data_IF_921922129015
#
_entry.id   IF_921922129015
#
_cell.length_a   1.000
_cell.length_b   1.000
_cell.length_c   1.000
_cell.angle_alpha   90.00
_cell.angle_beta   90.00
_cell.angle_gamma   90.00
#
_symmetry.space_group_name_H-M   'P 1'
#
loop_
_entity.id
_entity.type
_entity.pdbx_description
1 polymer ?
#
# COMPACT_ATOMS: atom_id res chain seq x y z
N UNK A 1 13.21 1.45 -38.53
CA UNK A 1 12.53 1.18 -37.11
C UNK A 1 13.57 0.22 -36.48
N UNK A 2 13.78 1.93 -35.37
CA UNK A 2 15.56 1.34 -34.86
C UNK A 2 15.14 0.73 -33.81
N UNK A 3 15.93 -0.39 -33.31
CA UNK A 3 16.15 -1.32 -32.36
C UNK A 3 15.94 -0.98 -30.87
N UNK A 4 14.42 -0.75 -30.21
CA UNK A 4 14.63 -0.14 -28.99
C UNK A 4 15.35 -1.17 -28.24
N UNK A 5 16.36 0.02 -27.91
CA UNK A 5 17.60 -1.41 -26.66
C UNK A 5 16.99 -1.39 -25.06
N UNK A 6 16.30 -2.26 -25.41
CA UNK A 6 15.31 -2.84 -24.15
C UNK A 6 16.49 -2.96 -22.84
N UNK A 7 17.76 -3.24 -23.28
CA UNK A 7 18.75 -3.47 -21.92
C UNK A 7 18.81 -2.05 -21.07
N UNK A 8 18.53 -0.88 -22.02
CA UNK A 8 18.86 0.05 -21.19
C UNK A 8 17.41 0.91 -20.15
N UNK A 9 16.23 0.04 -20.81
CA UNK A 9 15.35 1.34 -20.33
C UNK A 9 14.71 0.48 -18.90
N UNK A 10 15.07 -1.04 -18.84
CA UNK A 10 14.87 -0.76 -17.74
C UNK A 10 16.01 -0.45 -16.41
N UNK A 11 16.85 -0.34 -17.04
CA UNK A 11 18.11 0.07 -15.85
C UNK A 11 17.40 1.99 -15.56
N UNK A 12 16.70 2.20 -16.45
CA UNK A 12 16.10 4.08 -16.49
C UNK A 12 14.77 3.84 -15.76
N UNK A 13 14.11 2.86 -15.42
CA UNK A 13 13.34 2.48 -14.89
C UNK A 13 13.36 2.11 -13.22
N UNK A 14 13.99 1.48 -13.37
CA UNK A 14 14.65 1.19 -11.56
C UNK A 14 15.40 2.46 -11.22
N UNK A 15 16.26 3.39 -11.92
CA UNK A 15 16.53 4.50 -11.50
C UNK A 15 15.86 5.68 -11.10
N UNK A 16 14.59 5.56 -12.09
CA UNK A 16 13.36 6.42 -12.04
C UNK A 16 12.62 6.49 -10.95
N UNK A 17 12.40 5.14 -10.52
CA UNK A 17 11.19 4.36 -9.64
C UNK A 17 12.18 4.51 -8.43
N UNK A 18 13.18 4.45 -7.87
CA UNK A 18 14.13 4.46 -6.71
C UNK A 18 13.97 5.88 -5.98
N UNK A 19 14.20 7.01 -6.38
CA UNK A 19 13.86 8.64 -5.84
C UNK A 19 12.79 8.87 -5.83
N UNK A 20 11.68 8.22 -7.23
CA UNK A 20 9.99 8.40 -6.25
C UNK A 20 9.84 8.06 -5.36
N UNK A 21 9.86 6.45 -5.06
CA UNK A 21 9.46 6.04 -4.04
C UNK A 21 9.84 6.56 -2.86
N UNK A 22 11.53 6.80 -2.42
CA UNK A 22 12.23 7.59 -1.69
C UNK A 22 11.46 8.75 -1.13
N UNK A 23 10.87 9.69 -2.16
CA UNK A 23 9.99 10.67 -1.75
C UNK A 23 8.88 10.75 -1.41
N UNK A 24 8.34 9.33 -1.92
CA UNK A 24 6.63 8.80 -1.45
C UNK A 24 7.36 8.23 0.24
N UNK A 25 7.88 7.25 0.24
CA UNK A 25 7.92 7.13 1.55
C UNK A 25 8.10 8.63 2.70
N UNK A 26 9.77 9.03 2.61
CA UNK A 26 9.45 10.51 3.12
C UNK A 26 8.46 11.22 3.11
N UNK A 27 7.43 11.56 2.50
CA UNK A 27 6.21 12.09 2.94
C UNK A 27 5.25 11.59 3.62
N UNK A 28 5.28 10.06 3.46
CA UNK A 28 4.45 9.15 4.63
C UNK A 28 4.59 9.35 6.11
N UNK A 29 6.13 9.35 5.85
CA UNK A 29 6.57 9.17 7.51
C UNK A 29 6.26 11.16 8.10
N UNK A 30 6.52 11.27 7.18
CA UNK A 30 6.03 13.25 7.51
C UNK A 30 4.82 13.19 7.79
N UNK A 31 3.76 12.35 7.13
CA UNK A 31 2.31 12.43 7.67
C UNK A 31 1.96 11.77 8.85
N UNK A 32 2.74 10.81 9.60
CA UNK A 32 2.80 9.78 10.51
C UNK A 32 2.91 10.66 11.46
N UNK A 33 4.54 11.10 11.65
CA UNK A 33 4.76 12.16 12.71
C UNK A 33 3.48 13.32 12.77
N UNK A 34 3.02 13.43 11.87
CA UNK A 34 2.14 14.89 11.98
C UNK A 34 0.95 14.81 12.81
N UNK A 35 0.21 13.81 12.04
CA UNK A 35 -0.81 12.99 12.97
C UNK A 35 -0.05 12.38 14.38
N UNK A 36 0.66 12.07 14.75
CA UNK A 36 0.62 12.04 15.71
C UNK A 36 1.10 13.27 16.53
N UNK A 37 1.80 14.24 16.27
CA UNK A 37 1.66 15.26 16.86
C UNK A 37 0.74 16.42 17.02
N UNK A 38 -0.15 16.32 16.30
CA UNK A 38 -1.68 16.86 16.10
C UNK A 38 -2.44 16.71 17.21
N UNK A 39 -2.98 17.14 18.26
CA UNK A 39 -4.15 16.62 18.97
C UNK A 39 -5.46 16.76 18.12
N UNK A 40 -5.67 17.65 17.37
CA UNK A 40 -6.62 17.97 17.07
C UNK A 40 -7.11 17.09 15.58
N UNK A 41 -6.63 16.04 15.48
CA UNK A 41 -6.28 14.66 14.56
C UNK A 41 -6.50 13.33 15.35
N UNK A 42 -6.87 13.89 16.46
CA UNK A 42 -7.63 12.44 17.79
C UNK A 42 -8.88 12.03 17.58
N UNK A 43 -8.72 12.12 15.78
CA UNK A 43 -10.21 11.46 16.05
C UNK A 43 -10.62 10.51 14.70
N UNK A 44 -11.92 10.03 14.60
CA UNK A 44 -11.92 8.73 13.28
C UNK A 44 -11.17 9.13 12.27
N UNK A 45 -10.68 10.01 11.48
CA UNK A 45 -10.49 10.66 10.51
C UNK A 45 -8.94 10.38 10.33
N UNK A 46 -8.25 10.98 11.72
CA UNK A 46 -6.73 11.40 11.83
C UNK A 46 -6.41 9.60 12.01
N UNK A 47 -7.04 8.99 12.42
CA UNK A 47 -6.91 7.37 13.12
C UNK A 47 -6.80 6.77 11.42
N UNK A 48 -7.62 6.86 10.63
CA UNK A 48 -7.40 6.34 9.45
C UNK A 48 -6.28 6.92 8.41
N UNK A 49 -6.09 7.77 8.26
CA UNK A 49 -5.47 8.66 7.88
C UNK A 49 -3.40 8.05 8.29
N UNK A 50 -3.58 8.06 9.62
CA UNK A 50 -2.58 7.20 10.34
C UNK A 50 -2.14 5.81 9.98
N UNK A 51 -3.33 4.58 9.55
CA UNK A 51 -3.15 3.67 9.27
C UNK A 51 -3.13 3.82 7.35
N UNK A 52 -3.54 4.31 7.12
CA UNK A 52 -2.94 4.43 5.38
C UNK A 52 -1.76 4.81 5.28
N UNK A 53 -1.35 6.12 5.78
CA UNK A 53 0.54 6.30 5.84
C UNK A 53 0.85 5.32 6.30
N UNK A 54 1.05 4.54 7.55
CA UNK A 54 1.69 3.42 7.56
C UNK A 54 2.11 2.08 6.66
N UNK A 55 0.69 2.22 5.58
CA UNK A 55 0.48 1.08 5.04
C UNK A 55 1.70 1.78 3.58
N UNK A 56 1.18 3.15 3.34
CA UNK A 56 1.92 3.57 2.62
C UNK A 56 3.82 3.69 2.42
N UNK A 57 3.88 4.24 3.61
CA UNK A 57 5.39 4.08 3.41
C UNK A 57 5.92 2.76 3.86
N UNK A 58 5.35 1.40 4.26
CA UNK A 58 5.64 0.05 4.07
C UNK A 58 5.80 0.22 2.62
N UNK A 59 4.51 0.27 1.34
CA UNK A 59 4.78 0.04 0.10
C UNK A 59 5.77 0.91 -0.62
N UNK A 60 5.77 1.93 -0.39
CA UNK A 60 6.96 3.23 -0.58
C UNK A 60 8.75 2.02 -0.56
N UNK A 61 8.66 1.56 1.38
CA UNK A 61 9.67 0.94 1.31
C UNK A 61 9.96 -0.16 0.35
N UNK A 62 9.21 -0.87 0.25
CA UNK A 62 8.86 -2.16 -0.59
C UNK A 62 9.73 -1.89 -2.06
N UNK A 63 9.17 -0.48 -2.36
CA UNK A 63 9.08 -0.40 -3.64
C UNK A 63 10.47 0.22 -4.52
N UNK A 64 11.54 0.80 -3.18
CA UNK A 64 12.55 1.58 -3.35
C UNK A 64 13.68 0.77 -2.53
N UNK A 65 13.17 0.12 -1.70
CA UNK A 65 13.89 -0.88 -1.07
C UNK A 65 14.34 -2.36 -1.95
N UNK A 66 13.38 -2.82 -2.55
CA UNK A 66 13.26 -4.30 -2.70
C UNK A 66 13.06 -4.09 -4.60
N UNK A 67 12.21 -3.75 -5.03
CA UNK A 67 11.43 -3.55 -6.46
C UNK A 67 12.60 -3.05 -8.23
N UNK A 68 13.02 -1.44 -6.96
CA UNK A 68 13.69 -0.92 -7.72
C UNK A 68 15.54 -1.47 -7.90
N UNK A 69 15.61 -2.01 -7.29
CA UNK A 69 17.28 -2.23 -6.73
C UNK A 69 17.08 -3.94 -8.01
N UNK A 70 15.99 -4.80 -8.02
CA UNK A 70 15.26 -5.79 -8.53
C UNK A 70 15.56 -5.21 -10.01
N UNK A 71 14.69 -4.28 -10.74
CA UNK A 71 14.68 -4.03 -11.94
C UNK A 71 15.96 -3.53 -12.26
N UNK A 72 16.95 -3.07 -11.74
CA UNK A 72 18.21 -2.26 -11.70
C UNK A 72 19.26 -3.26 -12.29
N UNK A 73 19.23 -3.98 -11.06
CA UNK A 73 20.73 -5.15 -10.88
C UNK A 73 20.37 -6.32 -11.81
N UNK A 74 18.53 -7.01 -11.93
CA UNK A 74 18.77 -8.04 -12.39
C UNK A 74 19.21 -9.53 -11.78
N UNK A 75 19.16 -9.91 -10.56
CA UNK A 75 20.40 -10.66 -10.14
C UNK A 75 19.52 -11.64 -9.70
N UNK A 76 19.65 -13.11 -10.11
CA UNK A 76 18.67 -14.52 -9.90
C UNK A 76 18.68 -14.67 -8.27
N UNK A 77 19.47 -14.03 -6.94
CA UNK A 77 19.51 -14.03 -5.96
C UNK A 77 18.12 -13.50 -5.71
N UNK A 78 17.78 -12.59 -6.35
CA UNK A 78 16.83 -11.66 -5.74
C UNK A 78 15.32 -12.31 -6.27
N UNK A 79 15.25 -12.50 -7.73
CA UNK A 79 14.52 -13.46 -8.27
C UNK A 79 14.16 -14.58 -7.34
N UNK A 80 14.53 -15.10 -6.70
CA UNK A 80 14.29 -16.06 -5.85
C UNK A 80 14.00 -15.90 -4.82
N UNK A 81 13.12 -14.61 -4.75
CA UNK A 81 12.70 -14.00 -3.02
C UNK A 81 11.74 -13.43 -3.75
N UNK A 82 11.39 -12.96 -5.13
CA UNK A 82 10.61 -11.90 -5.80
C UNK A 82 9.01 -12.45 -5.80
N UNK A 83 8.97 -13.14 -5.46
CA UNK A 83 7.22 -13.78 -5.35
C UNK A 83 7.16 -13.13 -3.88
N UNK A 84 7.60 -13.51 -2.98
CA UNK A 84 6.99 -13.03 -1.43
C UNK A 84 7.32 -11.23 -1.37
N UNK A 85 8.24 -10.62 -2.07
CA UNK A 85 8.22 -9.23 -1.84
C UNK A 85 7.07 -8.63 -2.99
N UNK A 86 7.10 -9.42 -4.09
CA UNK A 86 5.72 -9.03 -5.10
C UNK A 86 4.45 -9.09 -4.12
N UNK A 87 4.29 -10.57 -3.61
CA UNK A 87 2.50 -10.57 -2.51
C UNK A 87 2.69 -9.35 -2.16
N UNK A 88 4.01 -9.34 -1.19
CA UNK A 88 3.98 -7.77 0.20
C UNK A 88 3.70 -6.95 -0.39
N UNK A 89 3.94 -6.55 -1.55
CA UNK A 89 3.98 -5.20 -2.52
C UNK A 89 2.16 -4.83 -2.63
N UNK A 90 1.98 -6.28 -3.21
CA UNK A 90 0.40 -6.18 -3.36
C UNK A 90 -0.26 -5.71 -2.60
N UNK A 91 -0.22 -6.65 -1.35
CA UNK A 91 -0.60 -6.90 -0.46
C UNK A 91 -1.29 -5.03 0.16
N UNK A 92 0.37 -4.51 0.74
CA UNK A 92 0.34 -2.89 0.67
C UNK A 92 -0.97 -1.89 -0.32
N UNK A 93 -0.74 -2.33 -1.45
CA UNK A 93 -1.53 -1.72 -2.31
C UNK A 93 -3.01 -2.06 -1.99
N UNK A 94 -3.69 -3.45 -1.63
CA UNK A 94 -4.62 -3.59 -1.47
C UNK A 94 -5.31 -3.07 -0.45
N UNK A 95 -4.48 -3.21 0.47
CA UNK A 95 -4.95 -2.01 1.71
C UNK A 95 -5.06 -0.56 1.56
N UNK A 96 -4.14 0.07 0.74
CA UNK A 96 -3.96 1.40 0.37
C UNK A 96 -5.50 1.81 0.02
N UNK A 97 -5.57 0.85 -1.10
CA UNK A 97 -7.15 1.00 -1.75
C UNK A 97 -8.45 0.86 -0.47
N UNK A 98 -8.41 0.02 0.24
CA UNK A 98 -9.35 -0.01 1.41
C UNK A 98 -9.21 0.94 1.86
N UNK A 99 -8.24 1.47 2.42
CA UNK A 99 -8.31 2.47 3.26
C UNK A 99 -8.64 3.93 2.75
N UNK A 100 -8.15 4.04 0.96
CA UNK A 100 -9.14 5.52 0.92
C UNK A 100 -10.65 5.44 0.72
N UNK A 101 -11.12 3.76 0.16
CA UNK A 101 -12.51 3.83 0.57
C UNK A 101 -13.39 4.28 1.86
N UNK A 102 -12.48 3.60 3.08
CA UNK A 102 -12.84 4.06 4.22
C UNK A 102 -12.59 5.68 4.61
N UNK A 103 -12.03 6.14 3.74
CA UNK A 103 -11.84 7.80 3.63
C UNK A 103 -12.21 8.51 3.64
N UNK A 104 -12.99 8.19 2.34
CA UNK A 104 -13.85 9.02 1.81
C UNK A 104 -14.98 8.95 1.99
N UNK A 105 -15.64 7.22 2.76
CA UNK A 105 -16.38 7.36 3.32
C UNK A 105 -17.10 8.46 4.96
N UNK A 106 -15.78 8.06 5.37
CA UNK A 106 -15.74 8.78 7.07
C UNK A 106 -15.60 10.68 6.26
N UNK A 107 -15.21 10.83 5.21
CA UNK A 107 -15.68 12.48 5.20
C UNK A 107 -17.20 12.58 4.83
N UNK A 108 -17.73 11.71 3.79
CA UNK A 108 -18.87 11.43 3.00
C UNK A 108 -20.07 11.76 4.20
N UNK A 109 -19.91 11.08 5.78
CA UNK A 109 -20.98 10.75 6.57
C UNK A 109 -20.56 11.56 7.35
N UNK A 110 -19.51 12.06 7.73
CA UNK A 110 -19.20 13.51 8.22
C UNK A 110 -20.40 14.77 8.53
N UNK A 111 -20.27 14.98 6.49
CA UNK A 111 -20.79 16.01 6.08
C UNK A 111 -21.92 15.72 6.11
N UNK A 112 -23.11 14.19 5.64
CA UNK A 112 -23.79 14.45 5.07
C UNK A 112 -25.05 13.67 6.55
N UNK A 113 -24.46 13.01 7.01
CA UNK A 113 -25.02 12.62 7.85
C UNK A 113 -24.38 12.52 9.57
N UNK A 114 -24.34 13.65 9.99
CA UNK A 114 -23.97 13.97 11.22
C UNK A 114 -24.01 13.20 12.79
N UNK A 115 -25.17 13.00 12.65
CA UNK A 115 -25.77 12.42 13.86
C UNK A 115 -25.66 10.73 13.89
N UNK A 116 -25.41 10.42 12.61
CA UNK A 116 -25.09 9.11 11.98
C UNK A 116 -23.58 8.32 12.26
N UNK A 117 -22.70 9.67 12.18
CA UNK A 117 -21.74 9.77 12.29
C UNK A 117 -20.49 9.86 13.92
N UNK A 118 -21.27 10.00 14.85
CA UNK A 118 -21.22 9.80 16.31
C UNK A 118 -21.46 8.13 16.53
N UNK A 119 -22.18 7.61 15.37
CA UNK A 119 -22.45 5.93 16.19
C UNK A 119 -21.59 5.08 15.23
N UNK A 120 -21.40 5.46 13.66
CA UNK A 120 -20.63 4.54 13.13
C UNK A 120 -19.19 4.86 13.13
N UNK A 121 -18.64 6.01 13.25
CA UNK A 121 -16.98 6.29 13.23
C UNK A 121 -17.12 7.24 14.44
N UNK A 122 -17.20 6.12 15.63
CA UNK A 122 -16.63 6.40 17.20
C UNK A 122 -14.84 5.78 17.08
N UNK A 123 -13.76 6.08 17.84
CA UNK A 123 -12.55 5.73 18.18
C UNK A 123 -12.69 4.39 17.97
N UNK A 124 -13.40 3.42 18.79
CA UNK A 124 -13.42 2.22 18.62
C UNK A 124 -14.32 1.54 17.50
N UNK A 125 -15.63 2.35 16.75
CA UNK A 125 -15.87 1.79 15.59
C UNK A 125 -14.44 1.64 14.89
N UNK A 126 -14.41 2.92 14.44
CA UNK A 126 -13.22 3.16 13.67
C UNK A 126 -12.07 2.26 13.53
N UNK A 127 -11.22 2.12 14.88
CA UNK A 127 -10.41 0.98 14.98
C UNK A 127 -10.86 -0.51 14.85
N UNK A 128 -11.99 -0.85 14.78
CA UNK A 128 -12.56 -2.38 14.43
C UNK A 128 -12.96 -1.85 13.05
N UNK A 129 -12.93 -1.18 12.11
CA UNK A 129 -13.09 -0.93 10.71
C UNK A 129 -11.91 -1.17 10.08
N UNK A 130 -10.61 -0.82 10.50
CA UNK A 130 -9.19 -0.70 9.96
C UNK A 130 -8.86 -2.44 10.07
N UNK A 131 -8.98 -3.09 11.57
CA UNK A 131 -8.66 -4.28 11.58
C UNK A 131 -9.55 -5.62 10.68
N UNK A 132 -11.18 -5.01 10.05
CA UNK A 132 -11.52 -5.63 9.12
C UNK A 132 -11.27 -5.30 8.03
N UNK A 133 -10.87 -4.25 7.39
CA UNK A 133 -10.57 -4.24 6.24
C UNK A 133 -9.03 -4.37 5.81
N UNK A 134 -8.48 -4.78 6.86
CA UNK A 134 -6.93 -5.20 7.06
C UNK A 134 -7.21 -7.20 6.57
N UNK A 135 -7.90 -7.47 7.88
CA UNK A 135 -8.08 -9.25 7.51
C UNK A 135 -9.07 -9.49 6.15
N UNK A 136 -9.71 -8.75 5.81
CA UNK A 136 -10.63 -9.01 4.08
C UNK A 136 -9.43 -8.51 3.27
N UNK A 137 -8.50 -7.42 3.34
CA UNK A 137 -7.35 -7.34 2.30
C UNK A 137 -6.10 -8.75 2.01
N UNK A 138 -6.07 -9.03 3.19
CA UNK A 138 -5.25 -10.19 3.41
C UNK A 138 -5.77 -11.37 2.74
N UNK A 139 -7.32 -11.89 3.03
CA UNK A 139 -7.96 -13.12 3.33
C UNK A 139 -8.01 -13.02 0.91
N UNK A 140 -7.96 -11.38 0.46
CA UNK A 140 -8.55 -11.52 -0.92
C UNK A 140 -7.16 -11.96 -1.65
N UNK A 141 -6.04 -11.08 -0.84
CA UNK A 141 -4.83 -11.24 -1.80
C UNK A 141 -4.11 -12.65 -1.28
N UNK A 142 -4.18 -13.55 -0.69
CA UNK A 142 -3.74 -15.07 -0.06
C UNK A 142 -4.43 -16.03 -1.03
N UNK A 143 -5.83 -15.59 -1.76
CA UNK A 143 -6.79 -16.59 -2.44
C UNK A 143 -6.16 -16.12 -3.79
N UNK A 144 -6.66 -15.06 -4.38
CA UNK A 144 -5.40 -14.42 -5.81
C UNK A 144 -4.51 -14.72 -5.60
N UNK A 145 -3.18 -15.00 -4.50
CA UNK A 145 -2.21 -15.38 -4.67
C UNK A 145 -2.13 -17.01 -4.93
N UNK A 146 -2.82 -17.88 -4.28
CA UNK A 146 -2.98 -19.34 -4.36
C UNK A 146 -3.65 -19.48 -6.30
N UNK A 147 -4.48 -18.82 -6.26
CA UNK A 147 -5.36 -19.54 -8.06
C UNK A 147 -4.18 -19.27 -8.60
N UNK A 148 -3.64 -17.67 -8.70
CA UNK A 148 -2.12 -17.32 -9.52
C UNK A 148 -1.38 -18.91 -9.95
N UNK A 149 -0.70 -19.01 -8.97
CA UNK A 149 0.08 -19.91 -8.65
C UNK A 149 -0.37 -21.40 -9.70
N UNK A 150 -1.82 -21.71 -8.81
CA UNK A 150 -2.24 -22.95 -10.03
C UNK A 150 -2.38 -22.63 -10.82
N UNK A 151 -2.93 -21.68 -11.35
CA UNK A 151 -3.14 -21.64 -13.36
C UNK A 151 -1.91 -21.35 -13.84
N UNK A 152 -0.49 -21.07 -13.05
CA UNK A 152 0.88 -21.07 -13.82
C UNK A 152 1.31 -22.41 -13.81
N UNK A 153 0.51 -23.30 -12.68
CA UNK A 153 1.27 -24.66 -12.86
C UNK A 153 0.22 -26.01 -13.53
N UNK A 154 -0.56 -25.56 -14.32
CA UNK A 154 -1.28 -25.90 -15.40
C UNK A 154 -0.88 -25.99 -16.77
N UNK A 155 -0.47 -24.56 -16.78
CA UNK A 155 0.30 -24.12 -18.26
C UNK A 155 1.66 -24.35 -18.34
N UNK A 156 2.32 -25.51 -17.52
CA UNK A 156 3.74 -25.53 -17.27
C UNK A 156 3.36 -27.10 -17.55
#
# INVERSE_FOLDING_TARGET
MGDFDMSRDYKLAGAILFPMALIGFTCNVCVVVFLRSMPSLNNSFGSLTFAQALVDSAHQLLLAGYLAPTIYFRNEAMYAVSDQFGYATLLAYQLCCFSHVSISINRFVNIYAPFVYSTLFSKSSTRKLIVVYWILGFTIMTYMFKIGKFSVKIRT
#
